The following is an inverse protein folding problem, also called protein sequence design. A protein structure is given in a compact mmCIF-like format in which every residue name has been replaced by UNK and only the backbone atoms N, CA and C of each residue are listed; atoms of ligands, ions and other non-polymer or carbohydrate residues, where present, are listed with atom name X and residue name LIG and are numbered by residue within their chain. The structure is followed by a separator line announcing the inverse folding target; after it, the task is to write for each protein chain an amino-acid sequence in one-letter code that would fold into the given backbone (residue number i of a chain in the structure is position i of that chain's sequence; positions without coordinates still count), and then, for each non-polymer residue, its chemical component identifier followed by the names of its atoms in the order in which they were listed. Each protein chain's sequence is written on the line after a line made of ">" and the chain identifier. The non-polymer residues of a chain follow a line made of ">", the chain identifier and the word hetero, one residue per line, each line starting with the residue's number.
data_IF_410260342959
#
_entry.id   IF_410260342959
#
_cell.length_a   1.000
_cell.length_b   1.000
_cell.length_c   1.000
_cell.angle_alpha   90.00
_cell.angle_beta   90.00
_cell.angle_gamma   90.00
#
_symmetry.space_group_name_H-M   'P 1'
#
loop_
_entity.id
_entity.type
_entity.pdbx_description
1 polymer ?
#
# COMPACT_ATOMS: atom_id res chain seq x y z
N UNK A 1 24.92 -8.57 9.70
CA UNK A 1 25.02 -7.63 10.26
C UNK A 1 23.52 -7.66 11.12
N UNK A 2 23.27 -7.58 12.18
CA UNK A 2 21.90 -6.91 12.68
C UNK A 2 21.69 -5.58 12.33
N UNK A 3 20.46 -5.00 11.71
CA UNK A 3 20.50 -3.83 11.36
C UNK A 3 20.22 -3.72 9.87
N UNK A 4 20.07 -4.84 8.92
CA UNK A 4 20.16 -4.66 7.42
C UNK A 4 18.74 -5.70 7.10
N UNK A 5 17.96 -6.39 7.64
CA UNK A 5 16.79 -7.04 7.84
C UNK A 5 15.98 -6.63 6.93
N UNK A 6 15.33 -7.18 5.84
CA UNK A 6 14.24 -6.74 5.11
C UNK A 6 13.33 -7.79 5.60
N UNK A 7 12.07 -6.87 5.76
CA UNK A 7 10.69 -7.03 6.45
C UNK A 7 9.92 -6.96 5.06
N UNK A 8 8.89 -6.95 5.14
CA UNK A 8 7.53 -7.75 4.23
C UNK A 8 6.34 -8.06 4.73
N UNK A 9 5.88 -6.87 4.83
CA UNK A 9 4.76 -6.90 5.81
C UNK A 9 3.64 -6.64 5.18
N UNK A 10 1.56 -6.82 5.27
CA UNK A 10 0.92 -6.57 4.64
C UNK A 10 0.28 -5.18 5.10
N UNK A 11 0.20 -3.82 4.32
CA UNK A 11 -0.17 -3.02 4.76
C UNK A 11 -1.60 -2.98 5.97
N UNK A 12 -1.52 -2.49 7.08
CA UNK A 12 -2.57 -1.50 7.59
C UNK A 12 -3.21 -0.02 7.25
N UNK A 13 -4.49 0.05 8.06
CA UNK A 13 -4.89 1.10 7.82
C UNK A 13 -3.67 2.13 8.95
N UNK A 14 -3.18 1.34 9.73
CA UNK A 14 -2.06 2.46 10.97
C UNK A 14 -0.61 2.77 10.23
N UNK A 15 -0.69 2.46 8.97
CA UNK A 15 0.43 2.80 8.03
C UNK A 15 0.21 3.91 7.26
N UNK A 16 -0.91 4.80 7.16
CA UNK A 16 -1.36 5.66 6.23
C UNK A 16 -0.55 7.24 6.37
N UNK A 17 -0.28 7.31 7.72
CA UNK A 17 0.39 8.48 8.20
C UNK A 17 2.09 8.41 7.20
N UNK A 18 2.28 7.27 7.01
CA UNK A 18 4.13 7.33 7.11
C UNK A 18 3.39 6.77 4.91
N UNK A 19 2.56 5.73 4.53
CA UNK A 19 2.51 5.60 3.65
C UNK A 19 1.95 6.88 2.25
N UNK A 20 1.07 7.89 3.13
CA UNK A 20 0.82 8.76 2.17
C UNK A 20 1.82 10.09 1.60
N UNK A 21 2.94 10.49 2.65
CA UNK A 21 4.12 11.29 2.13
C UNK A 21 4.49 10.35 0.88
N UNK A 22 4.92 9.31 1.43
CA UNK A 22 5.97 8.08 0.70
C UNK A 22 5.66 7.80 -1.39
N UNK A 23 4.02 7.84 -1.11
CA UNK A 23 3.63 7.60 -2.31
C UNK A 23 3.08 8.76 -3.25
N UNK A 24 2.87 9.82 -2.49
CA UNK A 24 2.76 11.21 -2.83
C UNK A 24 4.19 11.52 -3.59
N UNK A 25 5.28 11.41 -3.19
CA UNK A 25 6.73 11.67 -4.21
C UNK A 25 7.05 11.27 -5.26
N UNK A 26 6.21 10.01 -5.24
CA UNK A 26 6.28 8.57 -6.63
C UNK A 26 5.00 9.09 -7.41
N UNK A 27 3.47 10.12 -7.16
CA UNK A 27 2.56 10.24 -8.20
C UNK A 27 2.70 11.55 -8.13
N UNK A 28 3.04 11.83 -9.48
CA UNK A 28 2.09 13.43 -10.14
C UNK A 28 0.73 13.67 -9.86
N UNK A 29 0.13 13.77 -8.32
CA UNK A 29 -1.34 13.74 -9.07
C UNK A 29 -1.50 15.08 -7.86
N UNK A 30 -1.87 16.41 -8.62
CA UNK A 30 -2.19 17.66 -7.90
C UNK A 30 -3.53 17.46 -6.93
N UNK A 31 -4.22 16.24 -6.32
CA UNK A 31 -5.40 16.02 -5.39
C UNK A 31 -4.96 14.72 -4.84
N UNK A 32 -3.80 13.95 -4.33
CA UNK A 32 -3.48 13.15 -3.53
C UNK A 32 -3.73 13.35 -2.25
N UNK A 33 -4.81 13.59 -1.79
CA UNK A 33 -5.47 13.43 -0.69
C UNK A 33 -4.56 11.82 0.65
N UNK A 34 -5.09 11.97 1.78
CA UNK A 34 -4.87 10.64 2.23
C UNK A 34 -5.83 9.84 2.84
N UNK A 35 -7.64 10.46 2.43
CA UNK A 35 -8.49 9.92 2.21
C UNK A 35 -8.93 9.13 1.12
N UNK A 36 -8.29 9.78 0.04
CA UNK A 36 -7.92 9.05 -1.45
C UNK A 36 -7.07 7.83 -1.15
N UNK A 37 -6.22 8.24 -1.07
CA UNK A 37 -5.01 6.65 -0.58
C UNK A 37 -5.68 6.10 0.29
N UNK A 38 -6.62 5.86 1.10
CA UNK A 38 -7.60 4.90 2.13
C UNK A 38 -8.27 4.24 1.41
N UNK A 39 -9.21 4.51 0.40
CA UNK A 39 -10.08 4.62 -0.24
C UNK A 39 -9.03 3.42 -1.32
N UNK A 40 -8.17 3.96 -1.80
CA UNK A 40 -7.55 2.96 -2.79
C UNK A 40 -7.04 2.14 -2.29
N UNK A 41 -5.92 1.74 -1.46
CA UNK A 41 -5.36 0.84 -0.58
C UNK A 41 -6.15 -0.15 0.46
N UNK A 42 -7.30 0.30 0.83
CA UNK A 42 -7.72 -0.65 1.94
C UNK A 42 -9.46 -0.79 1.39
N UNK A 43 -10.43 0.10 0.27
CA UNK A 43 -11.46 -0.31 0.37
C UNK A 43 -11.45 -1.44 -0.30
N UNK A 44 -11.76 -2.62 0.20
CA UNK A 44 -12.39 -3.85 -0.46
C UNK A 44 -13.63 -3.72 -1.45
N UNK A 45 -13.76 -3.47 -2.82
CA UNK A 45 -14.70 -3.47 -3.82
C UNK A 45 -15.14 -4.45 -3.61
N UNK A 46 -16.73 -4.69 -3.06
CA UNK A 46 -18.30 -5.72 -3.75
C UNK A 46 -17.90 -7.25 -4.24
N UNK A 47 -18.58 -8.23 -3.70
CA UNK A 47 -18.10 -9.43 -4.20
C UNK A 47 -17.89 -9.92 -5.60
N UNK A 48 -17.36 -10.37 -6.06
CA UNK A 48 -16.94 -10.60 -7.62
C UNK A 48 -15.90 -9.46 -8.28
N UNK A 49 -15.44 -8.55 -7.21
CA UNK A 49 -14.23 -7.57 -7.97
C UNK A 49 -13.28 -7.74 -7.32
N UNK A 50 -12.07 -7.01 -8.09
CA UNK A 50 -10.52 -7.51 -7.65
C UNK A 50 -10.62 -6.91 -5.79
N UNK A 51 -9.29 -8.16 -5.80
CA UNK A 51 -8.96 -7.77 -4.10
C UNK A 51 -7.64 -7.15 -4.80
N UNK A 52 -7.31 -6.18 -3.37
CA UNK A 52 -5.98 -5.39 -3.39
C UNK A 52 -5.32 -5.68 -2.05
N UNK A 53 -4.51 -6.11 -2.60
CA UNK A 53 -3.60 -6.03 -1.20
C UNK A 53 -2.20 -5.02 -1.03
N UNK A 54 -1.93 -4.56 -0.45
CA UNK A 54 -1.02 -3.66 -0.38
C UNK A 54 0.36 -4.17 0.76
N UNK A 55 1.41 -4.36 0.50
CA UNK A 55 2.28 -4.41 0.66
C UNK A 55 3.61 -3.91 1.06
N UNK A 56 4.14 -3.76 2.33
CA UNK A 56 5.45 -2.57 2.74
C UNK A 56 6.73 -3.59 2.77
N UNK A 57 7.36 -2.72 2.30
CA UNK A 57 8.73 -3.40 2.44
C UNK A 57 9.26 -2.24 3.66
N UNK A 58 10.10 -3.34 4.43
CA UNK A 58 10.82 -2.35 5.58
C UNK A 58 11.82 -2.73 5.68
N UNK A 59 13.27 -2.23 6.52
CA UNK A 59 14.40 -2.06 6.52
C UNK A 59 14.91 -1.46 7.80
N UNK A 60 15.29 -2.31 8.66
CA UNK A 60 14.99 -1.46 10.42
C UNK A 60 14.40 -0.46 11.05
N UNK A 61 13.06 -0.89 10.43
CA UNK A 61 11.51 -0.68 10.45
C UNK A 61 11.18 0.75 9.46
N UNK A 62 12.11 1.36 8.59
CA UNK A 62 11.75 2.26 7.85
C UNK A 62 10.85 2.11 6.54
N UNK A 63 10.34 2.05 6.27
CA UNK A 63 9.76 2.18 4.84
C UNK A 63 10.60 2.67 4.31
N UNK A 64 10.48 1.40 3.07
CA UNK A 64 12.09 1.92 1.83
C UNK A 64 10.98 1.22 0.49
N UNK A 65 9.94 0.62 0.18
CA UNK A 65 8.98 0.25 -0.68
C UNK A 65 7.39 -0.24 -0.21
N UNK A 66 6.45 0.42 -1.64
CA UNK A 66 5.50 -0.01 -1.03
C UNK A 66 5.13 -0.95 -2.88
N UNK A 67 4.16 -2.16 -2.56
CA UNK A 67 3.71 -2.63 -3.90
C UNK A 67 1.95 -2.78 -3.62
N UNK A 68 1.38 -2.55 -4.39
CA UNK A 68 0.04 -2.85 -4.32
C UNK A 68 0.09 -4.10 -5.69
N UNK A 69 -0.43 -5.26 -4.83
CA UNK A 69 -0.73 -6.52 -5.61
C UNK A 69 -2.30 -5.72 -5.90
N UNK A 70 -2.67 -6.54 -6.91
CA UNK A 70 -4.40 -6.44 -7.67
C UNK A 70 -5.05 -8.05 -8.21
N UNK A 71 -5.18 -8.75 -7.17
CA UNK A 71 -5.88 -9.87 -7.68
C UNK A 71 -7.55 -10.06 -8.72
N UNK A 72 -7.35 -9.71 -9.56
CA UNK A 72 -8.61 -10.12 -10.88
C UNK A 72 -9.70 -11.35 -10.75
N UNK A 73 -10.91 -11.32 -10.52
CA UNK A 73 -11.44 -12.55 -10.70
C UNK A 73 -11.30 -12.84 -12.25
N UNK A 74 -11.72 -14.13 -11.64
CA UNK A 74 -11.28 -14.96 -13.01
C UNK A 74 -12.63 -14.76 -14.00
N UNK A 75 -12.46 -14.45 -15.51
CA UNK A 75 -13.76 -14.22 -16.13
C UNK A 75 -14.62 -15.27 -16.35
N UNK A 76 -15.78 -15.13 -15.04
CA UNK A 76 -17.12 -16.03 -15.30
C UNK A 76 -17.68 -15.50 -16.04
#
# INVERSE_FOLDING_TARGET
>A
MPGTELQIVEASPKDLEELHPFLSQALEYDSFSPDLLHQKLFFNPHPGRDVYHTLLARRSGRLIGAMQHVLRPDAG
#
